data_IF_200134650727
#
_entry.id   IF_200134650727
#
_cell.length_a   1.000
_cell.length_b   1.000
_cell.length_c   1.000
_cell.angle_alpha   90.00
_cell.angle_beta   90.00
_cell.angle_gamma   90.00
#
_symmetry.space_group_name_H-M   'P 1'
#
loop_
_entity.id
_entity.type
_entity.pdbx_description
1 polymer ?
#
# COMPACT_ATOMS: atom_id res chain seq x y z
N UNK A 1 -45.71 23.94 -1.29
CA UNK A 1 -44.87 22.95 -2.31
C UNK A 1 -43.26 22.87 -3.00
N UNK A 2 -43.20 24.05 -3.17
CA UNK A 2 -41.57 24.33 -3.90
C UNK A 2 -40.73 23.75 -2.65
N UNK A 3 -40.74 24.23 -1.55
CA UNK A 3 -40.15 24.04 -0.48
C UNK A 3 -40.02 22.52 -0.21
N UNK A 4 -40.39 21.80 -0.32
CA UNK A 4 -40.01 19.82 -0.78
C UNK A 4 -39.46 19.57 -1.57
N UNK A 5 -39.27 20.41 -2.33
CA UNK A 5 -38.64 20.18 -4.09
C UNK A 5 -37.51 20.49 -4.02
N UNK A 6 -37.22 21.45 -2.92
CA UNK A 6 -35.69 22.27 -2.26
C UNK A 6 -35.26 20.95 -1.58
N UNK A 7 -35.85 20.75 -0.63
CA UNK A 7 -35.52 19.96 0.58
C UNK A 7 -34.86 18.14 -0.03
N UNK A 8 -35.88 18.66 -1.26
CA UNK A 8 -35.34 16.29 -1.79
C UNK A 8 -34.06 16.55 -2.50
N UNK A 9 -33.91 17.66 -3.19
CA UNK A 9 -32.84 17.97 -4.09
C UNK A 9 -31.75 17.90 -3.50
N UNK A 10 -31.86 18.66 -2.07
CA UNK A 10 -30.58 18.92 -1.05
C UNK A 10 -30.34 17.66 -0.27
N UNK A 11 -31.30 16.71 0.07
CA UNK A 11 -31.15 15.49 0.46
C UNK A 11 -30.21 14.64 -0.62
N UNK A 12 -30.98 14.64 -1.91
CA UNK A 12 -30.22 14.01 -2.97
C UNK A 12 -28.36 14.18 -3.14
N UNK A 13 -28.28 15.46 -3.13
CA UNK A 13 -27.19 15.74 -3.35
C UNK A 13 -26.43 15.89 -1.96
N UNK A 14 -26.30 15.42 -0.78
CA UNK A 14 -26.03 15.48 0.46
C UNK A 14 -25.86 13.07 0.27
N UNK A 15 -26.35 13.20 -0.16
CA UNK A 15 -26.25 11.21 -0.36
C UNK A 15 -25.38 11.25 -1.09
N UNK A 16 -25.33 11.80 -2.45
CA UNK A 16 -24.13 11.59 -3.54
C UNK A 16 -22.69 12.30 -2.56
N UNK A 17 -22.87 13.28 -2.19
CA UNK A 17 -21.58 13.99 -1.47
C UNK A 17 -21.31 12.34 -0.20
N UNK A 18 -21.48 12.22 0.59
CA UNK A 18 -21.42 10.94 1.52
C UNK A 18 -20.83 9.69 0.97
N UNK A 19 -21.64 9.36 0.27
CA UNK A 19 -21.46 8.03 -1.09
C UNK A 19 -20.37 8.27 -1.86
N UNK A 20 -20.05 9.51 -2.02
CA UNK A 20 -18.87 9.84 -2.86
C UNK A 20 -17.45 9.94 -1.65
N UNK A 21 -17.59 10.48 -0.41
CA UNK A 21 -16.75 10.58 -0.03
C UNK A 21 -16.42 8.86 1.20
N UNK A 22 -17.46 8.26 1.26
CA UNK A 22 -17.00 7.10 1.23
C UNK A 22 -16.51 5.87 0.49
N UNK A 23 -16.57 6.05 -0.61
CA UNK A 23 -16.11 5.37 -1.75
C UNK A 23 -14.74 5.52 -1.90
N UNK A 24 -14.50 6.87 -1.59
CA UNK A 24 -13.11 7.87 -1.94
C UNK A 24 -12.59 7.13 -0.81
N UNK A 25 -12.50 7.08 0.34
CA UNK A 25 -12.02 6.80 1.65
C UNK A 25 -11.70 4.93 1.23
N UNK A 26 -12.68 4.66 1.17
CA UNK A 26 -12.83 3.35 0.98
C UNK A 26 -11.13 2.81 -0.31
N UNK A 27 -11.36 3.36 -1.17
CA UNK A 27 -10.13 2.97 -2.17
C UNK A 27 -8.86 3.96 -1.60
N UNK A 28 -9.27 4.57 -1.00
CA UNK A 28 -7.56 5.03 -0.45
C UNK A 28 -6.96 4.15 0.96
N UNK A 29 -7.76 3.98 1.67
CA UNK A 29 -7.49 2.82 2.93
C UNK A 29 -7.65 1.01 2.87
N UNK A 30 -8.04 0.54 1.45
CA UNK A 30 -8.14 -0.57 1.02
C UNK A 30 -6.63 -1.06 1.19
N UNK A 31 -6.42 -1.93 2.46
CA UNK A 31 -5.51 -2.48 2.20
C UNK A 31 -4.57 -3.67 1.26
N UNK A 32 -3.62 -3.63 0.66
CA UNK A 32 -3.02 -4.32 -0.27
C UNK A 32 -2.77 -5.88 0.29
N UNK A 33 -2.38 -6.82 -1.07
CA UNK A 33 -2.23 -8.01 -0.48
C UNK A 33 -1.09 -7.65 0.22
N UNK A 34 -0.86 -8.91 0.68
CA UNK A 34 0.91 -9.49 1.18
C UNK A 34 1.34 -10.15 0.19
N UNK A 35 2.69 -10.45 0.52
CA UNK A 35 3.67 -10.62 -0.52
C UNK A 35 4.49 -11.35 0.18
N UNK A 36 4.96 -12.64 -0.30
CA UNK A 36 6.38 -12.66 0.15
C UNK A 36 7.64 -12.27 -0.72
N UNK A 37 8.92 -11.33 -0.08
CA UNK A 37 9.55 -10.81 -1.08
C UNK A 37 10.74 -11.26 -0.47
N UNK A 38 11.89 -11.72 -1.00
CA UNK A 38 13.30 -11.87 -0.90
C UNK A 38 13.96 -10.44 -0.97
N UNK A 39 14.86 -10.13 0.05
CA UNK A 39 15.47 -9.08 -0.23
C UNK A 39 16.85 -9.06 -1.06
N UNK A 40 16.85 -8.52 -2.41
CA UNK A 40 18.31 -8.03 -2.95
C UNK A 40 19.58 -7.44 -2.61
N UNK A 41 18.74 -6.23 -2.24
CA UNK A 41 19.76 -5.19 -1.52
C UNK A 41 18.60 -4.19 -1.04
N UNK A 42 19.49 -3.15 0.15
CA UNK A 42 19.25 -2.01 0.22
C UNK A 42 19.78 -0.85 0.06
N UNK A 43 18.77 0.52 0.02
CA UNK A 43 19.63 1.29 -0.81
C UNK A 43 18.97 2.73 -0.07
N UNK A 44 19.55 4.10 0.40
CA UNK A 44 19.07 5.50 0.48
C UNK A 44 19.11 6.04 -0.30
N UNK A 45 18.09 6.66 0.05
CA UNK A 45 18.12 8.18 -1.09
C UNK A 45 17.60 9.68 -0.41
N UNK A 46 18.87 10.84 0.25
CA UNK A 46 18.28 11.72 0.92
C UNK A 46 17.66 10.99 2.82
N UNK A 47 16.71 11.52 3.08
CA UNK A 47 15.97 11.03 4.05
C UNK A 47 15.72 9.48 4.56
N UNK A 48 15.18 8.93 2.78
CA UNK A 48 14.32 8.26 2.62
C UNK A 48 14.79 6.93 2.50
N UNK A 49 14.73 5.49 2.79
CA UNK A 49 14.78 4.17 2.90
C UNK A 49 14.27 3.46 1.98
N UNK A 50 14.95 2.84 1.37
CA UNK A 50 14.50 1.74 0.08
C UNK A 50 15.03 0.03 0.49
N UNK A 51 13.96 -0.54 0.00
CA UNK A 51 14.68 -2.21 -0.02
C UNK A 51 14.44 -2.67 -1.56
N UNK A 52 15.05 -3.45 -2.03
CA UNK A 52 15.07 -3.70 -3.50
C UNK A 52 14.10 -5.43 -3.55
N UNK A 53 13.27 -5.63 -3.95
CA UNK A 53 12.81 -7.05 -3.39
C UNK A 53 12.21 -7.70 -4.61
N UNK A 54 13.08 -8.93 -4.49
CA UNK A 54 12.02 -10.38 -5.65
C UNK A 54 10.47 -11.12 -4.92
N UNK A 55 9.65 -10.61 -5.28
CA UNK A 55 8.20 -11.21 -5.09
C UNK A 55 8.69 -13.10 -5.25
N UNK A 56 8.68 -13.91 -3.93
CA UNK A 56 8.50 -15.30 -4.18
C UNK A 56 7.36 -16.23 -3.51
N UNK A 57 6.00 -15.45 -3.71
CA UNK A 57 5.03 -16.18 -3.31
C UNK A 57 4.62 -16.69 -4.96
N UNK A 58 3.88 -17.62 -4.20
CA UNK A 58 3.31 -18.69 -5.77
C UNK A 58 2.22 -17.88 -6.25
N UNK A 59 2.17 -16.11 -6.71
CA UNK A 59 1.61 -15.30 -7.44
C UNK A 59 1.49 -15.59 -9.12
N UNK A 60 1.04 -14.51 -9.70
CA UNK A 60 1.18 -13.78 -11.08
C UNK A 60 2.51 -13.22 -11.12
N UNK A 61 2.73 -12.57 -9.89
CA UNK A 61 3.93 -11.34 -10.04
C UNK A 61 5.27 -12.55 -9.43
N UNK A 62 5.29 -13.40 -8.96
CA UNK A 62 6.44 -14.36 -8.98
C UNK A 62 7.70 -14.53 -10.10
N UNK A 63 8.52 -13.60 -9.34
CA UNK A 63 10.04 -13.20 -9.62
C UNK A 63 9.85 -12.09 -10.28
N UNK A 64 8.81 -10.69 -9.74
CA UNK A 64 9.00 -9.27 -10.09
C UNK A 64 9.65 -8.66 -8.87
N UNK A 65 10.35 -7.58 -9.63
CA UNK A 65 11.36 -6.74 -8.67
C UNK A 65 10.91 -5.85 -8.55
N UNK A 66 10.44 -5.14 -7.23
CA UNK A 66 9.84 -4.00 -6.93
C UNK A 66 11.05 -3.42 -6.09
N UNK A 67 10.54 -1.73 -6.09
CA UNK A 67 11.22 -0.96 -4.83
C UNK A 67 10.31 -0.59 -3.75
N UNK A 68 10.71 -1.32 -2.26
CA UNK A 68 9.70 -0.77 -1.24
C UNK A 68 10.21 0.55 -1.06
N UNK A 69 9.45 1.62 -0.17
CA UNK A 69 9.84 2.44 0.65
C UNK A 69 9.47 1.57 2.48
N UNK A 70 10.28 1.78 3.42
CA UNK A 70 10.36 1.43 4.51
C UNK A 70 10.76 2.65 5.51
N UNK A 71 10.34 2.67 6.59
CA UNK A 71 10.32 3.61 7.52
C UNK A 71 12.12 3.34 8.09
N UNK A 72 13.04 4.55 8.94
CA UNK A 72 14.29 4.41 8.81
C UNK A 72 14.50 3.30 10.09
N UNK A 73 13.34 3.45 10.97
CA UNK A 73 13.56 2.52 11.89
C UNK A 73 13.55 1.10 11.63
N UNK A 74 12.63 0.68 10.71
CA UNK A 74 12.36 -0.37 10.10
C UNK A 74 13.75 -1.29 9.24
N UNK A 75 14.45 -0.13 8.42
CA UNK A 75 15.58 -0.27 7.05
C UNK A 75 16.50 -1.02 8.17
N UNK A 76 16.79 -0.87 9.10
CA UNK A 76 17.41 -1.77 9.93
C UNK A 76 17.51 -3.57 9.99
N UNK A 77 16.03 -3.61 10.20
CA UNK A 77 15.73 -5.20 10.52
C UNK A 77 15.51 -5.77 9.22
N UNK A 78 15.69 -5.12 7.74
CA UNK A 78 15.93 -5.93 6.47
C UNK A 78 17.08 -6.38 6.30
N UNK A 79 17.21 -7.92 6.07
CA UNK A 79 18.72 -7.91 5.75
C UNK A 79 18.50 -8.56 4.71
N UNK A 80 19.60 -7.93 3.93
CA UNK A 80 20.02 -8.60 2.24
C UNK A 80 20.11 -10.49 2.14
N UNK A 81 19.38 -11.02 1.28
CA UNK A 81 19.54 -12.51 1.46
C UNK A 81 17.99 -13.38 1.96
N UNK A 82 17.51 -12.38 2.78
CA UNK A 82 16.42 -13.22 3.86
C UNK A 82 15.08 -12.75 3.46
N UNK A 83 14.27 -13.31 3.36
CA UNK A 83 13.03 -13.51 2.91
C UNK A 83 11.67 -12.81 3.70
N UNK A 84 10.83 -11.78 3.47
CA UNK A 84 10.00 -11.40 4.15
C UNK A 84 9.07 -11.30 3.90
N UNK A 85 7.79 -11.48 4.52
CA UNK A 85 6.07 -11.42 4.50
C UNK A 85 5.92 -9.80 4.56
N UNK A 86 5.57 -9.08 3.86
CA UNK A 86 5.13 -7.79 3.66
C UNK A 86 4.13 -7.62 3.23
N UNK A 87 3.85 -6.30 3.74
CA UNK A 87 2.17 -6.04 3.19
C UNK A 87 2.68 -4.15 2.95
N UNK A 88 1.67 -4.04 1.94
CA UNK A 88 2.63 -2.60 1.46
C UNK A 88 0.73 -2.19 1.56
N UNK A 89 1.24 -0.85 1.48
CA UNK A 89 -0.03 0.72 1.64
C UNK A 89 -0.90 -0.14 -0.11
N UNK A 90 -2.47 0.08 0.20
CA UNK A 90 -2.83 -0.03 -0.91
C UNK A 90 -3.43 1.24 -1.63
N UNK A 91 -3.01 2.32 -1.34
CA UNK A 91 -2.80 3.66 -1.99
C UNK A 91 -2.35 3.32 -3.47
N UNK A 92 -3.01 3.49 -4.50
CA UNK A 92 -2.67 2.79 -6.25
C UNK A 92 -2.45 4.50 -6.63
N UNK A 93 -1.43 4.81 -5.98
CA UNK A 93 -0.31 6.27 -6.46
C UNK A 93 0.37 5.91 -7.43
N UNK A 94 0.12 5.83 -8.81
CA UNK A 94 0.56 5.62 -10.54
C UNK A 94 1.65 6.19 -10.49
N UNK A 95 1.99 8.17 -9.57
CA UNK A 95 2.62 8.39 -9.68
C UNK A 95 4.02 7.73 -8.59
N UNK A 96 4.07 6.89 -7.99
CA UNK A 96 5.33 6.34 -7.20
C UNK A 96 5.34 5.60 -8.02
N UNK A 97 6.90 5.13 -7.76
CA UNK A 97 7.60 4.23 -8.43
C UNK A 97 8.30 3.28 -7.42
N UNK A 98 7.58 3.07 -6.09
CA UNK A 98 8.17 2.37 -5.23
C UNK A 98 6.59 1.94 -4.45
N UNK A 99 6.67 0.78 -3.72
CA UNK A 99 5.22 0.24 -2.84
C UNK A 99 5.71 1.05 -1.29
N UNK A 100 4.68 0.91 -0.39
CA UNK A 100 5.07 2.02 0.48
C UNK A 100 4.84 0.32 1.53
N UNK A 101 5.97 0.11 2.26
CA UNK A 101 5.66 -0.97 3.47
C UNK A 101 4.83 -0.52 4.59
N UNK A 102 3.89 -1.12 5.08
CA UNK A 102 3.15 -1.15 6.11
C UNK A 102 2.99 -1.96 7.60
N UNK A 103 3.49 -2.86 6.87
CA UNK A 103 3.77 -3.97 7.86
C UNK A 103 4.83 -4.78 7.68
N UNK A 104 5.34 -5.95 7.82
CA UNK A 104 6.55 -6.90 7.58
C UNK A 104 6.72 -7.65 8.92
N UNK A 105 7.11 -9.28 8.29
CA UNK A 105 8.01 -10.27 9.10
C UNK A 105 8.86 -11.07 8.62
N UNK A 106 9.92 -11.32 9.34
CA UNK A 106 10.41 -12.31 8.73
C UNK A 106 10.60 -13.45 8.46
N UNK A 107 10.55 -14.15 7.43
CA UNK A 107 10.09 -15.42 7.48
C UNK A 107 11.06 -16.48 7.78
N UNK A 108 11.03 -17.52 9.02
CA UNK A 108 11.65 -17.88 9.45
C UNK A 108 11.84 -19.69 9.15
N UNK A 109 12.85 -20.33 8.42
CA UNK A 109 12.51 -21.72 8.08
C UNK A 109 13.35 -22.36 9.24
N UNK A 110 12.88 -22.92 9.85
CA UNK A 110 13.36 -24.24 10.66
C UNK A 110 13.45 -25.46 9.66
#
# INVERSE_FOLDING_TARGET
MKDNTIINICMLVFIFVVAFLIGWMIAIYTPSSYEFVLVNYKFTKGNDCYIVGETTSNTKNKGKIDIYKVDAEDYEEFLEGFEYSISTSGQNDWHRMYKKVVDFKQMIYD
#
